data_IF_416860272914
#
_entry.id   IF_416860272914
#
_cell.length_a   1.000
_cell.length_b   1.000
_cell.length_c   1.000
_cell.angle_alpha   90.00
_cell.angle_beta   90.00
_cell.angle_gamma   90.00
#
_symmetry.space_group_name_H-M   'P 1'
#
loop_
_entity.id
_entity.type
_entity.pdbx_description
1 polymer ?
#
# COMPACT_ATOMS: atom_id res chain seq x y z
N UNK A 1 -28.16 -2.90 -88.81
CA UNK A 1 -27.56 -1.03 -89.14
C UNK A 1 -28.18 -0.07 -87.89
N UNK A 2 -27.23 0.88 -87.97
CA UNK A 2 -27.70 1.84 -86.60
C UNK A 2 -26.37 1.36 -85.96
N UNK A 3 -25.54 2.30 -85.31
CA UNK A 3 -25.14 3.59 -85.46
C UNK A 3 -23.81 4.04 -84.83
N UNK A 4 -23.11 5.19 -85.41
CA UNK A 4 -21.97 5.40 -84.67
C UNK A 4 -22.13 6.07 -83.03
N UNK A 5 -20.99 6.42 -82.48
CA UNK A 5 -20.49 7.38 -81.76
C UNK A 5 -20.51 7.10 -80.28
N UNK A 6 -19.91 7.39 -79.43
CA UNK A 6 -18.59 8.32 -79.28
C UNK A 6 -17.77 8.22 -77.80
N UNK A 7 -16.21 8.48 -77.88
CA UNK A 7 -15.71 8.57 -76.52
C UNK A 7 -15.84 9.72 -75.93
N UNK A 8 -15.63 9.53 -74.72
CA UNK A 8 -16.00 10.42 -74.04
C UNK A 8 -15.38 9.84 -72.61
N UNK A 9 -14.25 9.84 -71.95
CA UNK A 9 -14.18 9.45 -70.45
C UNK A 9 -14.42 10.56 -69.76
N UNK A 10 -15.64 10.81 -68.58
CA UNK A 10 -15.71 11.13 -67.85
C UNK A 10 -14.97 11.00 -66.61
N UNK A 11 -13.78 11.86 -65.84
CA UNK A 11 -12.87 11.61 -64.37
C UNK A 11 -13.93 11.16 -63.76
N UNK A 12 -12.94 9.87 -63.21
CA UNK A 12 -13.72 9.44 -62.08
C UNK A 12 -13.12 9.95 -60.75
N UNK A 13 -14.55 10.98 -60.22
CA UNK A 13 -14.08 11.95 -58.66
C UNK A 13 -14.50 10.38 -57.97
N UNK A 14 -13.14 10.01 -57.49
CA UNK A 14 -13.40 8.75 -56.32
C UNK A 14 -14.06 10.03 -54.90
N UNK A 15 -15.05 9.62 -54.38
CA UNK A 15 -15.20 10.29 -53.12
C UNK A 15 -14.22 9.66 -52.19
N UNK A 16 -13.30 10.62 -51.65
CA UNK A 16 -12.65 10.48 -50.53
C UNK A 16 -13.52 9.77 -49.10
N UNK A 17 -13.38 8.55 -48.82
CA UNK A 17 -14.15 8.31 -47.43
C UNK A 17 -13.22 7.97 -46.97
N UNK A 18 -12.56 8.99 -45.56
CA UNK A 18 -12.22 8.81 -44.33
C UNK A 18 -12.65 7.43 -44.01
N UNK A 19 -11.17 6.75 -43.92
CA UNK A 19 -10.66 6.08 -42.60
C UNK A 19 -9.28 6.42 -41.81
N UNK A 20 -8.94 7.30 -40.78
CA UNK A 20 -7.75 7.55 -39.93
C UNK A 20 -7.68 6.40 -39.43
N UNK A 21 -7.17 5.23 -39.92
CA UNK A 21 -6.78 4.20 -39.03
C UNK A 21 -5.59 4.77 -38.18
N UNK A 22 -5.44 5.49 -37.41
CA UNK A 22 -4.24 5.55 -36.40
C UNK A 22 -4.26 3.91 -35.76
N UNK A 23 -3.10 2.62 -36.35
CA UNK A 23 -3.30 2.01 -35.73
C UNK A 23 -2.64 2.00 -33.94
N UNK A 24 -4.07 1.35 -33.17
CA UNK A 24 -4.35 1.23 -31.59
C UNK A 24 -2.63 1.25 -31.19
N UNK A 25 -1.97 1.66 -30.47
CA UNK A 25 -0.74 1.36 -29.96
C UNK A 25 -0.90 0.39 -29.11
N UNK A 26 0.36 -0.12 -29.02
CA UNK A 26 0.00 -1.58 -28.29
C UNK A 26 1.67 -0.94 -27.20
N UNK A 27 1.43 -1.50 -25.52
CA UNK A 27 2.66 -1.75 -24.75
C UNK A 27 3.39 -2.31 -25.67
N UNK A 28 4.74 -2.29 -25.08
CA UNK A 28 6.02 -3.92 -24.96
C UNK A 28 5.40 -4.76 -24.24
N UNK A 29 6.02 -5.80 -24.78
CA UNK A 29 5.72 -6.97 -24.27
C UNK A 29 6.32 -6.66 -22.53
N UNK A 30 6.04 -7.77 -22.08
CA UNK A 30 6.08 -7.30 -20.17
C UNK A 30 6.46 -8.45 -19.56
N UNK A 31 7.79 -8.82 -19.05
CA UNK A 31 7.58 -9.55 -17.98
C UNK A 31 6.98 -9.42 -16.34
N UNK A 32 6.17 -10.66 -15.79
CA UNK A 32 5.34 -10.05 -15.04
C UNK A 32 5.20 -11.34 -14.13
N UNK A 33 4.90 -11.48 -12.70
CA UNK A 33 4.63 -12.40 -11.80
C UNK A 33 3.32 -12.62 -11.81
N UNK A 34 3.47 -14.63 -12.22
CA UNK A 34 1.62 -14.92 -12.31
C UNK A 34 1.57 -15.68 -11.81
N UNK A 35 0.76 -15.85 -11.36
CA UNK A 35 -0.18 -17.42 -11.09
C UNK A 35 -1.72 -17.73 -11.42
N UNK A 36 -1.79 -19.03 -11.61
CA UNK A 36 -2.83 -19.41 -12.03
C UNK A 36 -3.86 -19.95 -11.09
N UNK A 37 -3.20 -20.42 -9.62
CA UNK A 37 -4.25 -20.57 -8.96
C UNK A 37 -3.81 -20.44 -7.38
N UNK A 38 -4.48 -20.54 -6.35
CA UNK A 38 -4.26 -19.96 -5.29
C UNK A 38 -3.24 -20.81 -4.55
N UNK A 39 -2.34 -20.53 -3.74
CA UNK A 39 -1.67 -21.49 -2.82
C UNK A 39 -0.36 -20.86 -1.82
N UNK A 40 0.24 -21.58 -1.57
CA UNK A 40 1.95 -21.09 -0.99
C UNK A 40 2.62 -20.42 -2.03
N UNK A 41 3.03 -19.24 -1.58
CA UNK A 41 3.47 -18.13 -2.94
C UNK A 41 4.24 -18.12 -3.50
N UNK A 42 5.44 -19.10 -2.83
CA UNK A 42 6.34 -19.62 -3.71
C UNK A 42 6.67 -20.48 -4.33
N UNK A 43 5.44 -21.09 -4.29
CA UNK A 43 5.78 -22.26 -4.90
C UNK A 43 4.45 -22.04 -6.35
N UNK A 44 3.35 -20.98 -6.43
CA UNK A 44 2.48 -21.46 -7.18
C UNK A 44 2.47 -19.40 -8.52
N UNK A 45 3.33 -19.05 -7.59
CA UNK A 45 4.05 -17.78 -8.65
C UNK A 45 4.88 -17.85 -9.48
N UNK A 46 5.27 -17.50 -10.62
CA UNK A 46 6.54 -17.60 -11.66
C UNK A 46 6.60 -16.01 -12.67
N UNK A 47 7.70 -16.25 -12.56
CA UNK A 47 8.37 -15.17 -13.57
C UNK A 47 8.00 -15.44 -15.10
N UNK A 48 7.06 -14.76 -15.77
CA UNK A 48 7.39 -15.54 -17.37
C UNK A 48 7.07 -13.81 -17.91
N UNK A 49 7.28 -13.81 -19.30
CA UNK A 49 6.62 -12.74 -20.41
C UNK A 49 5.52 -12.74 -20.84
N UNK A 50 4.73 -12.04 -20.83
CA UNK A 50 3.37 -11.97 -21.23
C UNK A 50 3.00 -10.44 -22.38
N UNK A 51 2.16 -10.72 -23.48
CA UNK A 51 2.25 -10.24 -24.67
C UNK A 51 2.06 -8.50 -24.26
N UNK A 52 1.78 -7.63 -25.13
CA UNK A 52 2.20 -6.76 -25.52
C UNK A 52 -0.03 -5.94 -24.84
N UNK A 53 -0.23 -4.92 -24.52
CA UNK A 53 -1.74 -4.68 -24.20
C UNK A 53 -1.61 -3.75 -25.18
N UNK A 54 -2.88 -3.65 -25.55
CA UNK A 54 -3.84 -2.50 -26.22
C UNK A 54 -3.89 -1.47 -25.65
N UNK A 55 -3.50 0.12 -25.88
CA UNK A 55 -3.77 1.13 -25.49
C UNK A 55 -4.76 1.90 -26.29
N UNK A 56 -5.98 2.35 -25.41
CA UNK A 56 -7.05 2.54 -25.71
C UNK A 56 -6.65 4.46 -26.01
N UNK A 57 -7.68 5.23 -25.98
CA UNK A 57 -7.69 6.31 -26.41
C UNK A 57 -7.57 6.75 -24.72
N UNK A 58 -8.06 6.60 -23.52
CA UNK A 58 -8.00 6.79 -22.36
C UNK A 58 -6.78 6.00 -21.64
N UNK A 59 -6.40 5.38 -22.45
CA UNK A 59 -5.21 4.26 -21.37
C UNK A 59 -3.89 5.30 -21.31
N UNK A 60 -2.97 4.59 -20.17
CA UNK A 60 -1.75 5.30 -20.16
C UNK A 60 -0.98 3.62 -19.70
N UNK A 61 0.22 3.71 -20.60
CA UNK A 61 1.40 2.75 -20.33
C UNK A 61 2.25 3.34 -19.49
N UNK A 62 2.41 2.71 -18.18
CA UNK A 62 3.55 3.12 -17.78
C UNK A 62 4.61 1.69 -17.43
N UNK A 63 5.71 2.08 -17.69
CA UNK A 63 6.71 1.68 -17.14
C UNK A 63 7.11 1.48 -15.79
N UNK A 64 6.87 0.29 -14.90
CA UNK A 64 7.08 0.36 -13.90
C UNK A 64 8.50 0.60 -13.07
N UNK A 65 8.69 1.34 -12.14
CA UNK A 65 10.05 1.50 -11.76
C UNK A 65 10.65 0.74 -9.57
N UNK A 66 9.12 0.65 -9.03
CA UNK A 66 9.43 -0.26 -8.01
C UNK A 66 8.14 -0.66 -7.82
N UNK A 67 7.77 -1.80 -7.29
CA UNK A 67 6.82 -2.32 -6.87
C UNK A 67 7.24 -3.18 -5.06
N UNK A 68 6.44 -2.91 -4.45
CA UNK A 68 6.47 -3.80 -2.68
C UNK A 68 5.70 -5.13 -3.32
N UNK A 69 6.35 -6.15 -2.04
CA UNK A 69 5.73 -7.28 -1.22
C UNK A 69 5.05 -6.65 -0.12
N UNK A 70 3.60 -6.73 -0.05
CA UNK A 70 3.11 -6.71 1.18
C UNK A 70 2.34 -7.70 1.74
N UNK A 71 2.36 -8.10 2.57
CA UNK A 71 1.54 -9.31 3.34
C UNK A 71 -0.09 -9.40 3.01
N UNK A 72 -0.43 -8.30 2.43
CA UNK A 72 -1.91 -8.35 1.71
C UNK A 72 -1.83 -9.28 0.27
N UNK A 73 -0.60 -9.18 -0.14
CA UNK A 73 -0.16 -9.47 -1.48
C UNK A 73 -0.23 -10.92 -1.34
N UNK A 74 0.61 -11.34 -0.24
CA UNK A 74 1.02 -12.55 0.15
C UNK A 74 -0.43 -13.33 0.54
N UNK A 75 -1.03 -12.68 1.03
CA UNK A 75 -2.43 -13.51 1.72
C UNK A 75 -3.38 -13.48 0.35
N UNK A 76 -3.78 -12.81 -0.92
CA UNK A 76 -4.27 -12.70 -2.00
C UNK A 76 -4.00 -14.04 -2.60
N UNK A 77 -2.87 -14.03 -2.63
CA UNK A 77 -1.87 -15.49 -3.37
C UNK A 77 -2.24 -17.01 -3.05
N UNK A 78 -2.53 -16.66 -1.32
CA UNK A 78 -3.00 -18.06 -0.62
C UNK A 78 -4.15 -18.21 -1.03
N UNK A 79 -5.03 -17.06 -1.47
CA UNK A 79 -6.43 -17.26 -1.26
C UNK A 79 -7.58 -16.77 -0.25
N UNK A 80 -6.40 -16.73 1.06
CA UNK A 80 -7.31 -16.30 2.55
C UNK A 80 -7.80 -14.79 2.38
N UNK A 81 -7.31 -13.39 1.85
CA UNK A 81 -7.79 -12.16 1.87
C UNK A 81 -9.05 -12.17 1.22
N UNK A 82 -10.27 -11.25 2.06
CA UNK A 82 -11.36 -10.92 1.36
C UNK A 82 -11.70 -10.78 -0.20
N UNK A 83 -11.19 -9.60 -0.72
CA UNK A 83 -10.69 -10.05 -2.17
C UNK A 83 -9.69 -10.77 -2.72
N UNK A 84 -10.33 -11.48 -3.76
CA UNK A 84 -9.73 -12.48 -4.16
C UNK A 84 -10.02 -12.32 -5.75
N UNK A 85 -8.54 -11.98 -6.41
CA UNK A 85 -8.81 -11.89 -8.27
C UNK A 85 -9.23 -13.17 -8.45
N UNK A 86 -9.44 -13.03 -9.74
CA UNK A 86 -9.79 -14.42 -11.10
C UNK A 86 -8.60 -14.42 -11.05
N UNK A 87 -8.42 -15.57 -10.78
CA UNK A 87 -6.86 -16.62 -11.62
C UNK A 87 -7.25 -17.26 -13.18
N UNK A 88 -6.50 -17.21 -14.09
CA UNK A 88 -4.89 -16.78 -13.47
C UNK A 88 -4.80 -15.19 -13.80
N UNK A 89 -3.99 -14.51 -13.22
CA UNK A 89 -3.37 -13.25 -12.55
C UNK A 89 -2.41 -12.74 -12.55
N UNK A 90 -1.91 -11.44 -12.56
CA UNK A 90 -0.85 -10.82 -11.95
C UNK A 90 -0.58 -10.68 -10.74
N UNK A 91 0.49 -10.78 -10.16
CA UNK A 91 0.45 -10.47 -8.98
C UNK A 91 0.83 -8.96 -8.04
N UNK A 92 0.58 -8.46 -7.14
CA UNK A 92 0.93 -6.61 -6.54
C UNK A 92 -0.04 -6.09 -6.83
N UNK A 93 -0.04 -4.64 -5.75
CA UNK A 93 -1.44 -4.03 -5.90
C UNK A 93 -0.66 -2.78 -5.72
N UNK A 94 0.41 -2.35 -5.62
CA UNK A 94 1.00 -1.41 -5.16
C UNK A 94 2.36 -0.81 -6.04
N UNK A 95 2.74 0.13 -6.52
CA UNK A 95 4.05 0.37 -7.20
C UNK A 95 4.14 2.05 -7.91
N UNK A 96 5.03 2.04 -8.24
CA UNK A 96 5.32 3.49 -8.62
C UNK A 96 5.91 3.21 -10.20
N UNK A 97 5.85 4.05 -11.35
CA UNK A 97 6.26 4.07 -12.65
C UNK A 97 6.15 4.86 -13.24
N UNK A 98 6.99 4.71 -14.08
CA UNK A 98 7.45 6.51 -15.12
C UNK A 98 6.21 6.17 -16.51
N UNK A 99 5.25 7.11 -16.99
CA UNK A 99 4.47 7.01 -18.34
C UNK A 99 5.37 7.03 -19.33
N UNK A 100 5.35 6.26 -20.19
CA UNK A 100 5.87 5.45 -21.33
C UNK A 100 5.42 5.43 -22.68
N UNK A 101 3.99 5.92 -22.49
CA UNK A 101 2.93 6.11 -23.58
C UNK A 101 1.82 6.49 -23.40
N UNK A 102 0.72 6.54 -24.04
CA UNK A 102 -0.82 7.00 -23.44
C UNK A 102 -1.41 7.63 -24.66
N UNK A 103 -2.80 6.96 -24.65
CA UNK A 103 -3.78 6.82 -25.15
C UNK A 103 -4.25 8.81 -26.06
N UNK A 104 -4.76 9.01 -27.08
CA UNK A 104 -4.95 10.31 -27.82
C UNK A 104 -5.64 10.98 -26.87
N UNK A 105 -6.64 10.53 -25.85
CA UNK A 105 -7.58 11.62 -25.04
C UNK A 105 -7.15 11.51 -23.79
N UNK A 106 -5.85 11.62 -23.41
CA UNK A 106 -4.71 11.62 -22.40
C UNK A 106 -4.48 12.97 -22.48
N UNK A 107 -4.90 14.13 -21.21
CA UNK A 107 -4.50 15.39 -21.38
C UNK A 107 -3.75 15.76 -20.23
N UNK A 108 -3.77 14.98 -19.24
CA UNK A 108 -3.22 15.34 -17.70
C UNK A 108 -1.76 14.90 -17.68
N UNK A 109 -1.43 13.92 -18.47
CA UNK A 109 -0.31 13.13 -18.42
C UNK A 109 0.58 13.57 -19.42
N UNK A 110 2.05 13.39 -19.06
CA UNK A 110 3.35 13.68 -20.31
C UNK A 110 4.22 12.36 -19.92
N UNK A 111 4.96 12.25 -21.26
CA UNK A 111 6.19 11.16 -20.85
C UNK A 111 7.14 11.78 -20.02
N UNK A 112 7.41 10.35 -19.50
CA UNK A 112 8.29 10.36 -18.03
C UNK A 112 7.73 11.32 -16.37
N UNK A 113 6.48 11.45 -16.70
CA UNK A 113 6.04 11.52 -15.39
C UNK A 113 6.05 10.54 -14.25
N UNK A 114 6.29 10.94 -13.41
CA UNK A 114 6.22 9.84 -12.07
C UNK A 114 4.96 9.48 -11.54
N UNK A 115 4.22 8.63 -11.45
CA UNK A 115 3.10 8.42 -11.22
C UNK A 115 3.08 6.91 -10.54
N UNK A 116 1.52 7.37 -9.51
CA UNK A 116 1.52 6.11 -8.77
C UNK A 116 0.27 5.28 -9.15
N UNK A 117 0.35 3.76 -9.06
CA UNK A 117 -0.74 3.04 -9.45
C UNK A 117 -1.83 3.58 -8.07
N UNK A 118 -3.46 3.05 -8.26
CA UNK A 118 -4.27 3.26 -7.93
C UNK A 118 -4.36 1.88 -6.75
N UNK A 119 -4.16 1.63 -5.22
CA UNK A 119 -4.22 0.74 -4.42
C UNK A 119 -5.30 -0.28 -4.68
N UNK A 120 -5.93 -0.18 -5.59
CA UNK A 120 -7.76 -1.04 -5.42
C UNK A 120 -7.32 -1.38 -6.62
N UNK A 121 -5.89 -1.98 -7.67
CA UNK A 121 -6.02 -2.22 -8.88
C UNK A 121 -5.22 -3.99 -8.83
N UNK A 122 -5.03 -4.73 -9.22
CA UNK A 122 -4.11 -5.72 -8.93
C UNK A 122 -3.07 -5.78 -10.13
N UNK A 123 -1.82 -6.08 -9.68
CA UNK A 123 -1.11 -6.18 -11.36
C UNK A 123 0.35 -5.35 -11.69
N UNK A 124 0.55 -4.90 -10.47
CA UNK A 124 2.14 -3.65 -10.37
C UNK A 124 3.32 -5.07 -10.20
N UNK A 125 3.55 -6.31 -10.15
CA UNK A 125 4.69 -7.21 -10.31
C UNK A 125 4.48 -7.37 -12.09
N UNK A 126 5.11 -6.64 -12.61
CA UNK A 126 5.01 -6.27 -14.05
C UNK A 126 5.96 -5.02 -14.48
N UNK A 127 6.96 -5.65 -15.63
CA UNK A 127 7.32 -4.60 -16.40
C UNK A 127 6.79 -2.98 -16.79
N UNK A 128 5.52 -3.33 -17.37
CA UNK A 128 4.46 -2.55 -18.02
C UNK A 128 3.20 -3.08 -17.74
N UNK A 129 2.53 -1.53 -17.53
CA UNK A 129 0.93 -1.59 -16.95
C UNK A 129 0.06 -0.56 -18.02
N UNK A 130 -0.94 -0.98 -18.42
CA UNK A 130 -2.03 -0.57 -19.32
C UNK A 130 -2.98 -0.24 -18.47
N UNK A 131 -3.52 1.12 -18.45
CA UNK A 131 -4.81 1.12 -17.35
C UNK A 131 -5.35 2.54 -18.06
N UNK A 132 -6.29 2.56 -17.58
CA UNK A 132 -7.50 4.06 -17.05
C UNK A 132 -6.54 5.63 -16.74
N UNK A 133 -6.45 6.40 -17.62
CA UNK A 133 -5.43 7.52 -16.63
C UNK A 133 -6.20 8.33 -15.49
N UNK A 134 -7.52 7.80 -15.15
CA UNK A 134 -8.07 8.06 -13.68
C UNK A 134 -7.32 7.22 -12.68
N UNK A 135 -6.56 6.04 -12.85
CA UNK A 135 -6.35 4.90 -11.69
C UNK A 135 -4.57 5.73 -11.81
N UNK A 136 -3.97 6.34 -12.34
CA UNK A 136 -2.52 7.09 -12.10
C UNK A 136 -2.95 8.30 -11.32
N UNK A 137 -2.13 8.63 -10.36
CA UNK A 137 -1.99 9.78 -9.86
C UNK A 137 -0.28 10.51 -10.11
N UNK A 138 -0.09 11.57 -10.63
CA UNK A 138 0.98 12.01 -10.82
C UNK A 138 1.56 12.40 -9.65
N UNK A 139 2.84 12.24 -9.35
CA UNK A 139 3.62 12.87 -8.44
C UNK A 139 4.58 13.59 -8.27
N UNK A 140 5.53 14.45 -7.70
CA UNK A 140 6.58 15.32 -7.39
C UNK A 140 7.68 14.20 -7.93
N UNK A 141 8.22 14.90 -9.12
CA UNK A 141 9.49 14.11 -9.79
C UNK A 141 10.75 14.06 -9.31
N UNK A 142 10.65 14.99 -7.71
CA UNK A 142 12.19 14.68 -6.58
C UNK A 142 11.77 13.83 -5.74
N UNK A 143 11.04 13.00 -5.33
CA UNK A 143 10.24 12.06 -4.28
C UNK A 143 11.26 10.78 -4.92
N UNK A 144 11.92 10.03 -3.87
CA UNK A 144 12.43 8.99 -3.72
C UNK A 144 11.65 7.71 -4.46
N UNK A 145 12.49 6.91 -4.84
CA UNK A 145 11.42 5.85 -6.11
C UNK A 145 11.00 4.79 -5.11
N UNK A 146 11.56 4.68 -3.89
CA UNK A 146 11.24 3.50 -2.97
C UNK A 146 10.07 3.82 -1.86
N UNK A 147 10.01 4.97 -1.72
CA UNK A 147 9.01 5.88 -0.93
C UNK A 147 7.48 6.28 -1.94
N UNK A 148 7.95 6.52 -3.20
CA UNK A 148 6.84 6.23 -4.33
C UNK A 148 6.11 5.26 -3.66
N UNK A 149 7.25 4.01 -4.16
CA UNK A 149 6.58 2.80 -4.23
C UNK A 149 5.61 2.14 -2.98
N UNK A 150 5.75 2.95 -2.24
CA UNK A 150 5.40 2.19 -0.81
C UNK A 150 4.61 3.06 -0.08
N UNK A 151 3.92 4.07 -0.57
CA UNK A 151 3.22 5.19 -0.03
C UNK A 151 1.90 5.07 -0.12
N UNK A 152 1.09 4.15 -0.61
CA UNK A 152 -0.30 3.79 -0.94
C UNK A 152 -0.69 2.84 0.06
N UNK A 153 -0.13 2.07 0.30
CA UNK A 153 -0.61 1.24 1.05
C UNK A 153 -0.35 1.31 3.02
N UNK A 154 1.12 1.26 3.17
CA UNK A 154 1.36 1.23 4.57
C UNK A 154 1.34 2.94 5.22
N UNK A 155 1.88 3.83 4.32
CA UNK A 155 1.99 5.26 5.14
C UNK A 155 0.39 6.03 4.86
N UNK A 156 -0.18 5.37 3.62
CA UNK A 156 -1.86 5.83 3.64
C UNK A 156 -2.76 5.29 4.79
N UNK A 157 -2.11 3.59 5.31
CA UNK A 157 -3.40 3.16 6.53
C UNK A 157 -2.74 3.88 7.83
N UNK A 158 -1.45 4.24 7.89
CA UNK A 158 -1.35 4.78 9.19
C UNK A 158 -2.03 6.21 9.19
N UNK A 159 -2.19 6.51 8.24
CA UNK A 159 -2.38 8.56 7.96
C UNK A 159 -3.88 8.31 8.49
N UNK A 160 -4.69 7.31 7.92
CA UNK A 160 -6.52 7.06 7.72
C UNK A 160 -6.58 6.47 9.22
N UNK A 161 -6.06 6.05 9.81
CA UNK A 161 -6.42 5.16 11.32
C UNK A 161 -5.85 6.36 11.95
N UNK A 162 -5.18 7.32 12.17
CA UNK A 162 -5.09 8.59 12.88
C UNK A 162 -6.05 9.50 12.85
N UNK A 163 -6.15 9.63 11.55
CA UNK A 163 -7.59 10.93 11.05
C UNK A 163 -8.89 10.35 10.94
N UNK A 164 -9.31 9.10 11.03
CA UNK A 164 -10.66 8.83 10.75
C UNK A 164 -11.75 8.18 11.97
N UNK A 165 -10.62 7.69 12.79
CA UNK A 165 -11.53 7.19 14.46
C UNK A 165 -12.08 8.00 15.29
N UNK A 166 -11.03 8.60 15.75
CA UNK A 166 -10.82 9.61 17.36
C UNK A 166 -10.40 11.02 16.53
N UNK A 167 -10.85 11.80 16.84
CA UNK A 167 -10.09 13.83 16.35
C UNK A 167 -9.27 13.55 18.20
N UNK A 168 -8.14 13.35 17.39
CA UNK A 168 -6.70 13.62 18.09
C UNK A 168 -6.60 15.22 17.80
N UNK A 169 -5.30 15.37 18.74
CA UNK A 169 -5.31 17.00 19.09
C UNK A 169 -3.61 16.49 19.88
N UNK A 170 -2.86 17.29 19.50
CA UNK A 170 -1.70 17.83 20.25
C UNK A 170 -1.58 17.22 21.81
N UNK A 171 -0.68 17.09 22.04
CA UNK A 171 -0.87 16.16 23.91
C UNK A 171 -1.51 15.05 24.10
N UNK A 172 -2.17 14.63 23.03
CA UNK A 172 -3.75 13.15 23.15
C UNK A 172 -2.41 12.32 23.29
N UNK A 173 -2.19 10.94 23.56
CA UNK A 173 -1.76 9.54 23.16
C UNK A 173 -2.55 8.66 22.53
N UNK A 174 -1.48 7.70 21.64
CA UNK A 174 -1.51 6.80 20.93
C UNK A 174 -1.13 5.43 21.31
N UNK A 175 -1.68 4.33 21.47
CA UNK A 175 -1.03 3.22 21.67
C UNK A 175 -1.37 1.91 20.54
N UNK A 176 -0.06 0.86 20.23
CA UNK A 176 -0.18 0.50 18.95
C UNK A 176 0.83 -1.06 19.83
N UNK A 177 -0.12 -1.88 18.44
CA UNK A 177 1.26 -3.07 18.81
C UNK A 177 1.37 -3.25 17.27
N UNK A 178 2.76 -3.95 17.61
CA UNK A 178 3.23 -4.39 15.98
C UNK A 178 4.47 -3.59 15.50
N UNK A 179 4.56 -2.70 16.83
CA UNK A 179 5.54 -1.52 16.22
C UNK A 179 6.12 -1.68 15.18
N UNK A 180 6.91 -2.07 15.25
CA UNK A 180 8.29 -2.35 14.05
C UNK A 180 7.49 -3.08 12.59
N UNK A 181 6.47 -2.94 12.26
CA UNK A 181 5.48 -3.01 10.73
C UNK A 181 6.06 -1.76 10.32
N UNK A 182 5.73 -1.82 8.97
CA UNK A 182 5.84 -0.18 8.00
C UNK A 182 5.22 0.50 8.68
N UNK A 183 3.86 0.23 9.09
CA UNK A 183 2.58 0.92 9.26
C UNK A 183 2.96 1.44 10.63
N UNK A 184 3.20 0.57 11.71
CA UNK A 184 3.63 1.14 12.93
C UNK A 184 4.88 1.67 12.71
N UNK A 185 5.80 1.95 12.28
CA UNK A 185 7.13 2.71 11.71
C UNK A 185 6.30 4.36 11.53
N UNK A 186 5.71 4.07 10.72
CA UNK A 186 4.88 5.11 9.96
C UNK A 186 3.78 6.00 11.05
N UNK A 187 3.03 5.33 11.97
CA UNK A 187 2.29 5.88 12.96
C UNK A 187 3.28 6.36 13.90
N UNK A 188 4.18 6.22 14.35
CA UNK A 188 5.23 6.84 15.10
C UNK A 188 5.84 7.96 14.84
N UNK A 189 5.56 7.91 13.88
CA UNK A 189 6.77 9.57 12.89
C UNK A 189 5.41 10.50 12.48
N UNK A 190 4.33 10.08 11.88
CA UNK A 190 3.25 10.71 11.99
C UNK A 190 2.87 11.21 13.51
N UNK A 191 2.26 10.61 14.62
CA UNK A 191 2.15 11.13 15.68
C UNK A 191 2.95 12.24 16.41
N UNK A 192 4.30 12.00 15.82
CA UNK A 192 5.27 13.12 16.46
C UNK A 192 4.66 14.04 15.35
N UNK A 193 4.99 14.35 14.16
CA UNK A 193 4.55 15.14 13.39
C UNK A 193 3.51 16.03 13.86
N UNK A 194 2.60 15.75 14.44
CA UNK A 194 1.60 16.01 14.92
C UNK A 194 1.11 16.65 16.74
N UNK A 195 2.53 16.21 16.93
CA UNK A 195 2.34 16.36 18.40
C UNK A 195 1.80 15.76 19.66
N UNK A 196 1.48 14.41 19.01
CA UNK A 196 0.55 13.16 19.54
C UNK A 196 1.54 12.25 20.05
N UNK A 197 1.19 11.74 21.08
CA UNK A 197 2.29 10.92 21.77
C UNK A 197 2.03 9.44 21.87
N UNK A 198 3.10 8.20 21.61
CA UNK A 198 2.66 6.86 20.77
C UNK A 198 3.61 6.36 22.15
N UNK A 199 2.54 5.03 22.80
CA UNK A 199 3.33 4.10 23.27
C UNK A 199 3.11 3.04 22.25
N UNK A 200 4.55 2.04 22.10
CA UNK A 200 4.37 0.96 20.85
C UNK A 200 4.74 -0.03 21.77
N UNK A 201 4.09 -1.46 21.63
CA UNK A 201 4.37 -2.24 21.93
C UNK A 201 5.27 -3.47 20.68
N UNK A 202 5.85 -3.97 21.34
CA UNK A 202 6.80 -4.89 20.49
C UNK A 202 6.66 -6.41 20.91
N UNK A 203 7.19 -7.39 20.30
CA UNK A 203 7.25 -8.71 20.91
C UNK A 203 8.20 -8.95 21.23
N UNK A 204 8.73 -10.03 22.61
CA UNK A 204 10.28 -10.42 22.86
C UNK A 204 10.50 -11.25 22.11
N UNK A 205 12.07 -10.55 21.86
CA UNK A 205 12.59 -11.74 20.92
C UNK A 205 13.94 -11.00 21.64
N UNK A 206 15.15 -11.54 21.23
CA UNK A 206 16.52 -11.21 21.28
C UNK A 206 16.82 -10.03 20.59
N UNK A 207 17.79 -9.22 21.53
CA UNK A 207 17.92 -7.96 20.68
C UNK A 207 16.63 -6.73 20.52
N UNK A 208 15.87 -7.33 21.70
CA UNK A 208 14.55 -5.85 21.77
C UNK A 208 15.35 -4.41 22.00
N UNK A 209 16.06 -4.53 23.10
CA UNK A 209 16.76 -2.91 23.12
C UNK A 209 16.95 -1.97 22.17
N UNK A 210 17.88 -2.57 20.89
CA UNK A 210 18.05 -1.96 19.77
C UNK A 210 16.69 -1.76 18.88
N UNK A 211 15.85 -2.99 18.90
CA UNK A 211 14.69 -2.39 18.48
C UNK A 211 13.76 -1.07 19.50
N UNK A 212 13.99 -1.12 20.46
CA UNK A 212 13.36 0.17 21.05
C UNK A 212 14.28 1.46 20.56
N UNK A 213 15.77 1.11 20.80
CA UNK A 213 16.13 2.35 20.11
C UNK A 213 15.86 3.04 19.02
N UNK A 214 15.98 1.90 18.02
CA UNK A 214 15.48 2.35 17.08
C UNK A 214 14.25 3.26 16.96
N UNK A 215 13.35 2.71 17.12
CA UNK A 215 11.95 2.92 17.25
C UNK A 215 11.69 4.58 17.94
N UNK A 216 12.52 4.28 18.88
CA UNK A 216 12.56 5.70 19.67
C UNK A 216 13.60 6.66 19.16
N UNK A 217 14.17 6.36 18.08
CA UNK A 217 15.29 7.29 16.58
C UNK A 217 14.26 7.72 15.82
N UNK A 218 12.90 7.32 15.45
CA UNK A 218 11.90 7.31 14.44
C UNK A 218 10.83 8.63 15.24
N UNK A 219 11.48 8.58 16.58
CA UNK A 219 10.31 9.35 17.33
C UNK A 219 9.14 8.94 18.97
N UNK A 220 9.27 7.52 18.62
CA UNK A 220 8.28 7.09 19.63
C UNK A 220 8.84 7.59 21.19
N UNK A 221 7.69 8.09 21.90
CA UNK A 221 7.49 8.68 23.37
C UNK A 221 7.86 7.01 24.23
N UNK A 222 7.37 6.21 24.43
CA UNK A 222 7.31 5.14 24.77
C UNK A 222 7.65 3.64 24.05
N UNK A 223 8.74 2.70 23.97
CA UNK A 223 8.70 1.54 23.68
C UNK A 223 8.53 0.01 24.91
N UNK A 224 7.33 -0.37 24.46
CA UNK A 224 7.53 -1.84 25.66
C UNK A 224 7.56 -3.16 24.92
N UNK A 225 8.03 -4.22 25.59
CA UNK A 225 8.01 -5.57 25.32
C UNK A 225 6.59 -6.00 25.52
N UNK A 226 5.93 -7.16 25.47
CA UNK A 226 4.85 -7.59 25.68
C UNK A 226 4.86 -8.05 27.00
N UNK A 227 6.09 -8.57 27.57
CA UNK A 227 6.48 -9.10 28.87
C UNK A 227 6.69 -8.00 29.58
N UNK A 228 7.04 -6.49 29.59
CA UNK A 228 7.09 -5.35 30.29
C UNK A 228 5.84 -5.11 30.44
N UNK A 229 4.75 -5.20 29.95
CA UNK A 229 3.80 -4.48 30.19
C UNK A 229 2.86 -5.81 31.14
N UNK A 230 3.34 -6.98 31.82
CA UNK A 230 2.38 -7.89 32.53
C UNK A 230 2.85 -7.46 34.04
N UNK A 231 2.38 -6.18 34.27
CA UNK A 231 2.44 -5.60 35.56
C UNK A 231 0.78 -5.58 36.21
N UNK A 232 0.92 -5.39 37.00
CA UNK A 232 -0.56 -5.44 37.89
C UNK A 232 -0.76 -4.25 38.21
N UNK A 233 -0.54 -2.88 37.68
CA UNK A 233 -1.00 -1.26 37.22
C UNK A 233 0.03 -0.80 36.17
N UNK A 234 -0.55 -1.46 34.73
CA UNK A 234 0.60 -0.94 33.35
C UNK A 234 0.10 0.86 33.77
N UNK A 235 -0.36 1.29 34.59
CA UNK A 235 -0.13 3.15 34.32
C UNK A 235 0.38 3.51 35.08
N UNK A 236 1.22 2.68 36.12
CA UNK A 236 2.56 3.24 36.17
C UNK A 236 3.43 3.39 35.94
N UNK A 237 3.42 2.92 34.69
CA UNK A 237 4.76 3.04 33.63
C UNK A 237 4.34 3.73 32.35
N UNK A 238 2.94 4.91 32.33
CA UNK A 238 2.89 5.95 31.68
C UNK A 238 3.26 7.01 31.68
N UNK A 239 4.50 7.45 33.18
CA UNK A 239 5.06 8.91 33.63
C UNK A 239 4.24 9.72 33.59
N UNK A 240 4.37 10.51 33.09
CA UNK A 240 3.38 11.99 32.89
C UNK A 240 2.44 12.17 31.73
N UNK A 241 2.86 10.74 30.83
CA UNK A 241 2.04 10.47 29.35
C UNK A 241 0.31 10.32 29.55
N UNK A 242 -0.45 11.11 29.02
CA UNK A 242 -2.26 10.88 29.16
C UNK A 242 -2.11 9.33 28.75
N UNK A 243 -3.39 8.69 29.24
CA UNK A 243 -3.96 7.67 28.72
C UNK A 243 -4.40 7.62 27.24
N UNK A 244 -4.01 6.95 26.76
CA UNK A 244 -4.20 6.88 24.74
C UNK A 244 -5.88 6.59 25.04
N UNK A 245 -5.94 7.79 24.03
CA UNK A 245 -7.29 7.73 23.53
C UNK A 245 -7.73 6.64 22.06
N UNK A 246 -6.83 6.31 21.31
CA UNK A 246 -6.87 5.29 20.37
C UNK A 246 -5.97 4.25 20.33
N UNK A 247 -6.45 3.10 19.93
CA UNK A 247 -5.21 1.77 20.06
C UNK A 247 -5.27 1.36 18.61
N UNK A 248 -4.64 0.91 18.00
CA UNK A 248 -4.16 0.02 17.06
C UNK A 248 -3.50 -0.80 16.96
N UNK A 249 -4.28 -2.06 16.38
CA UNK A 249 -4.09 -3.86 16.65
C UNK A 249 -4.06 -4.05 15.31
N UNK A 250 -2.48 -5.20 15.21
CA UNK A 250 -2.56 -5.75 13.68
C UNK A 250 -2.14 -7.15 14.02
N UNK A 251 -2.01 -7.73 15.35
CA UNK A 251 -1.66 -8.85 15.93
C UNK A 251 -2.98 -9.75 16.45
N UNK A 252 -3.55 -8.86 17.00
CA UNK A 252 -5.12 -10.21 17.63
C UNK A 252 -4.18 -11.20 18.68
N UNK A 253 -5.46 -11.60 19.86
CA UNK A 253 -5.30 -12.16 20.81
C UNK A 253 -4.51 -11.97 21.80
N UNK A 254 -3.61 -12.15 22.64
CA UNK A 254 -3.50 -11.07 23.71
C UNK A 254 -2.69 -10.24 23.93
N UNK A 255 -1.73 -10.06 22.65
CA UNK A 255 -1.38 -8.83 22.10
C UNK A 255 -2.29 -7.57 22.12
N UNK A 256 -3.35 -8.14 21.46
CA UNK A 256 -4.43 -7.12 21.33
C UNK A 256 -5.10 -6.64 22.48
N UNK A 257 -5.72 -7.21 23.56
CA UNK A 257 -5.65 -6.86 25.04
C UNK A 257 -4.89 -6.24 25.62
N UNK A 258 -3.48 -6.51 25.66
CA UNK A 258 -2.23 -5.39 26.23
C UNK A 258 -2.63 -3.77 25.33
N UNK A 259 -3.34 -3.50 24.46
CA UNK A 259 -3.78 -2.54 23.53
C UNK A 259 -5.03 -1.54 24.45
N UNK A 260 -5.69 -2.84 24.59
CA UNK A 260 -7.06 -2.57 25.36
C UNK A 260 -7.08 -2.06 26.25
N UNK A 261 -6.09 -3.05 27.48
CA UNK A 261 -5.55 -2.59 28.87
C UNK A 261 -5.10 -1.20 28.54
N UNK A 262 -4.58 -0.49 27.93
CA UNK A 262 -3.45 0.73 28.19
C UNK A 262 -4.81 2.02 27.66
N UNK A 263 -5.61 2.13 27.34
CA UNK A 263 -6.90 2.86 26.73
C UNK A 263 -7.17 3.43 27.82
N UNK A 264 -7.55 4.91 27.76
CA UNK A 264 -8.50 5.30 28.57
C UNK A 264 -9.75 4.77 28.45
N UNK A 265 -11.24 5.81 29.80
CA UNK A 265 -12.33 5.07 29.55
C UNK A 265 -12.77 5.94 28.29
N UNK A 266 -13.59 5.30 27.52
CA UNK A 266 -14.31 5.43 26.26
C UNK A 266 -13.67 5.56 25.00
N UNK A 267 -11.86 4.94 25.20
CA UNK A 267 -10.86 4.48 23.93
C UNK A 267 -11.44 3.68 23.18
N UNK A 268 -10.90 3.92 21.91
CA UNK A 268 -11.30 3.08 20.83
C UNK A 268 -9.76 2.49 20.19
N UNK A 269 -10.41 0.97 19.93
CA UNK A 269 -9.15 0.24 19.64
C UNK A 269 -9.56 0.12 17.66
N UNK A 270 -8.55 0.29 17.00
CA UNK A 270 -9.09 0.01 15.47
C UNK A 270 -7.69 -0.92 15.16
N UNK A 271 -8.80 -2.19 14.77
CA UNK A 271 -8.02 -3.38 14.17
C UNK A 271 -7.70 -3.51 12.64
N UNK A 272 -6.62 -3.65 12.09
CA UNK A 272 -6.39 -3.50 10.28
C UNK A 272 -5.69 -4.67 10.08
N UNK A 273 -5.38 -5.46 11.06
CA UNK A 273 -4.02 -6.32 10.90
C UNK A 273 -4.64 -7.57 11.57
N UNK A 274 -4.28 -9.00 11.15
CA UNK A 274 -4.39 -10.26 12.42
C UNK A 274 -3.34 -11.17 12.02
N UNK A 275 -2.13 -10.96 12.28
CA UNK A 275 -0.50 -11.74 11.94
C UNK A 275 -0.09 -12.76 12.70
N UNK A 276 -1.62 -13.01 13.97
CA UNK A 276 -1.53 -14.33 14.89
C UNK A 276 -2.61 -15.12 14.21
N UNK A 277 -3.16 -14.50 13.58
CA UNK A 277 -4.28 -15.26 13.31
C UNK A 277 -6.21 -15.98 14.63
N UNK A 278 -5.21 -14.90 15.79
CA UNK A 278 -6.29 -15.35 16.72
C UNK A 278 -7.61 -14.74 17.06
N UNK A 279 -8.13 -14.54 17.01
CA UNK A 279 -9.12 -13.34 17.87
C UNK A 279 -8.98 -12.90 18.60
N UNK A 280 -9.72 -11.59 18.65
CA UNK A 280 -9.23 -10.46 19.71
C UNK A 280 -10.08 -10.68 20.42
N UNK A 281 -10.06 -10.60 22.19
CA UNK A 281 -10.95 -11.09 23.12
C UNK A 281 -10.84 -10.25 24.37
N UNK A 282 -12.17 -9.14 24.37
CA UNK A 282 -11.90 -8.21 25.49
C UNK A 282 -12.86 -8.49 26.60
N UNK A 283 -12.45 -7.88 28.05
CA UNK A 283 -13.01 -8.27 29.24
C UNK A 283 -14.21 -8.06 29.12
N UNK A 284 -15.36 -8.44 29.73
CA UNK A 284 -16.56 -8.05 29.87
C UNK A 284 -16.25 -6.28 30.93
N UNK A 285 -15.48 -6.29 31.96
CA UNK A 285 -15.11 -5.48 32.21
C UNK A 285 -14.87 -4.28 31.89
N UNK A 286 -13.93 -4.30 30.95
CA UNK A 286 -12.97 -2.89 29.79
C UNK A 286 -14.45 -2.84 28.91
N UNK A 287 -15.15 -3.68 28.62
CA UNK A 287 -16.43 -3.20 27.47
C UNK A 287 -17.50 -2.54 28.26
N UNK A 288 -18.14 -2.92 29.58
CA UNK A 288 -18.66 -2.38 30.11
C UNK A 288 -18.17 -1.44 30.86
N UNK A 289 -17.90 -1.03 31.69
CA UNK A 289 -17.18 -0.12 32.82
C UNK A 289 -16.01 0.89 32.06
N UNK A 290 -15.16 0.40 31.32
CA UNK A 290 -14.43 1.52 30.49
C UNK A 290 -15.02 2.08 29.37
N UNK A 291 -16.08 1.49 28.78
CA UNK A 291 -16.50 1.81 27.62
C UNK A 291 -16.09 1.83 26.38
N UNK A 292 -14.93 0.81 26.28
CA UNK A 292 -14.02 0.59 24.75
C UNK A 292 -14.45 0.39 24.00
N UNK A 293 -14.70 0.53 22.54
CA UNK A 293 -14.72 0.58 21.33
C UNK A 293 -13.76 0.04 21.05
N UNK A 294 -14.67 -1.05 19.72
CA UNK A 294 -13.47 -1.94 18.89
C UNK A 294 -14.17 -1.48 17.61
N UNK A 295 -13.09 -1.35 16.17
CA UNK A 295 -13.34 -0.84 15.17
C UNK A 295 -12.52 -1.92 14.43
N UNK A 296 -12.95 -2.19 13.30
CA UNK A 296 -12.23 -2.51 11.70
C UNK A 296 -11.86 -1.43 11.26
N UNK A 297 -10.23 -1.74 10.45
CA UNK A 297 -10.15 -0.55 9.48
C UNK A 297 -9.60 -1.30 8.32
N UNK A 298 -9.93 -1.33 6.95
CA UNK A 298 -9.74 -2.27 5.90
C UNK A 298 -9.64 -0.95 4.73
N UNK A 299 -8.13 -0.57 4.19
CA UNK A 299 -8.20 0.79 3.34
C UNK A 299 -8.80 0.40 1.56
N UNK A 300 -9.30 -0.90 1.70
CA UNK A 300 -9.67 -1.00 0.00
C UNK A 300 -11.16 -1.07 0.23
N UNK A 301 -12.21 -1.11 1.46
CA UNK A 301 -13.58 -0.79 1.52
C UNK A 301 -13.52 0.57 2.07
N UNK A 302 -12.71 1.49 2.51
CA UNK A 302 -12.75 2.71 2.75
C UNK A 302 -13.08 3.78 0.82
N UNK A 303 -13.96 3.71 1.07
CA UNK A 303 -14.28 4.89 -0.27
C UNK A 303 -13.78 5.93 -0.24
N UNK A 304 -12.17 6.48 0.08
CA UNK A 304 -12.19 7.50 -0.07
C UNK A 304 -12.35 8.26 -1.73
N UNK A 305 -12.57 9.44 -1.37
CA UNK A 305 -12.87 10.31 -2.80
C UNK A 305 -11.31 10.49 -3.58
N UNK A 306 -11.42 10.31 -4.61
CA UNK A 306 -9.84 10.41 -5.40
C UNK A 306 -9.28 11.43 -5.26
N UNK A 307 -9.95 12.57 -4.45
CA UNK A 307 -9.09 13.69 -4.13
C UNK A 307 -8.49 13.96 -2.81
N UNK A 308 -9.34 12.85 -1.97
CA UNK A 308 -8.92 12.97 -0.64
C UNK A 308 -7.68 11.73 -0.63
N UNK A 309 -8.20 10.81 -1.12
CA UNK A 309 -6.79 9.46 -1.82
C UNK A 309 -5.19 10.46 -2.15
N UNK A 310 -5.13 11.23 -3.40
CA UNK A 310 -4.58 11.75 -4.08
C UNK A 310 -3.47 13.06 -3.11
N UNK A 311 -4.65 13.70 -2.42
CA UNK A 311 -4.02 14.66 -1.76
C UNK A 311 -3.09 14.21 0.00
N UNK A 312 -3.53 13.00 0.11
CA UNK A 312 -2.85 12.54 1.51
C UNK A 312 -1.48 11.59 1.40
N UNK A 313 -1.87 10.97 -0.31
CA UNK A 313 -0.46 10.62 -1.16
C UNK A 313 0.38 11.72 -1.03
N UNK A 314 0.08 13.07 -1.41
CA UNK A 314 1.24 13.92 -1.87
C UNK A 314 1.53 14.46 -0.33
N UNK A 315 1.00 14.54 0.39
CA UNK A 315 1.15 14.94 2.12
C UNK A 315 1.74 13.93 2.56
N UNK A 316 2.09 12.41 2.24
CA UNK A 316 3.10 11.34 2.56
C UNK A 316 4.27 11.34 2.20
N UNK A 317 4.04 11.39 0.64
CA UNK A 317 5.40 12.22 -0.12
C UNK A 317 6.05 13.24 0.38
N UNK A 318 5.32 14.48 0.28
CA UNK A 318 5.98 15.73 1.19
C UNK A 318 6.54 15.63 2.03
N UNK A 319 6.35 14.90 3.22
CA UNK A 319 7.10 14.05 4.76
C UNK A 319 8.11 13.00 4.11
N UNK A 320 7.89 12.53 3.09
CA UNK A 320 8.82 11.92 2.68
C UNK A 320 10.34 12.48 2.02
N UNK A 321 9.87 13.19 1.19
CA UNK A 321 11.05 14.36 0.74
C UNK A 321 11.70 15.29 1.54
N UNK A 322 10.76 16.16 2.97
CA UNK A 322 11.71 16.49 3.81
C UNK A 322 12.33 15.65 4.72
N UNK A 323 12.13 14.11 4.54
CA UNK A 323 12.86 13.36 5.34
C UNK A 323 11.89 13.50 7.27
N UNK A 324 11.20 13.88 7.45
CA UNK A 324 9.71 13.46 8.45
C UNK A 324 9.12 11.78 8.22
N UNK A 325 9.41 11.19 7.20
CA UNK A 325 8.65 10.23 7.39
C UNK A 325 9.61 8.89 6.35
N UNK A 326 10.23 8.36 7.24
CA UNK A 326 11.47 7.25 7.04
C UNK A 326 11.14 5.94 7.46
N UNK A 327 11.78 4.70 6.63
CA UNK A 327 11.69 3.77 6.80
C UNK A 327 12.96 2.82 5.75
N UNK A 328 13.05 1.55 6.91
CA UNK A 328 14.20 0.83 5.80
C UNK A 328 13.33 0.04 4.66
N UNK A 329 14.37 -0.11 3.87
CA UNK A 329 13.39 -1.07 2.66
C UNK A 329 14.87 -1.69 1.88
N UNK A 330 14.73 -2.63 1.44
CA UNK A 330 16.07 -3.41 0.70
C UNK A 330 15.07 -3.83 -1.03
N UNK A 331 15.89 -2.65 -1.69
CA UNK A 331 15.58 -2.89 -3.15
C UNK A 331 16.06 -3.69 -3.71
N UNK A 332 15.24 -4.66 -4.24
CA UNK A 332 16.12 -6.18 -5.14
C UNK A 332 15.45 -6.00 -6.36
N UNK A 333 15.94 -6.71 -7.29
CA UNK A 333 16.08 -6.47 -8.69
C UNK A 333 14.60 -7.54 -8.96
N UNK A 334 13.60 -6.97 -10.15
CA UNK A 334 12.99 -7.51 -10.33
C UNK A 334 13.15 -9.31 -10.63
N UNK A 335 14.34 -9.58 -11.33
CA UNK A 335 14.70 -10.74 -11.68
C UNK A 335 14.72 -12.04 -10.46
N UNK A 336 15.17 -11.06 -9.13
CA UNK A 336 15.45 -11.94 -8.35
C UNK A 336 13.99 -11.67 -6.92
N UNK A 337 13.09 -12.40 -7.69
CA UNK A 337 11.48 -11.97 -7.23
C UNK A 337 11.61 -13.17 -6.11
N UNK A 338 11.67 -14.52 -6.72
CA UNK A 338 11.98 -15.37 -5.48
C UNK A 338 12.54 -15.16 -4.15
N UNK A 339 13.78 -14.32 -4.35
CA UNK A 339 14.28 -14.13 -3.10
C UNK A 339 13.86 -13.02 -2.42
N UNK A 340 13.25 -12.35 -2.96
CA UNK A 340 12.29 -10.86 -2.32
C UNK A 340 11.02 -11.78 -1.77
N UNK A 341 10.46 -12.97 -2.09
CA UNK A 341 8.99 -13.35 -1.95
C UNK A 341 9.72 -14.02 -0.51
N UNK A 342 10.93 -14.84 -0.73
CA UNK A 342 10.91 -15.61 0.45
C UNK A 342 11.32 -14.75 2.26
N UNK A 343 11.94 -13.69 1.31
CA UNK A 343 12.13 -12.57 2.48
C UNK A 343 11.23 -12.07 3.21
N UNK A 344 10.38 -11.76 2.35
CA UNK A 344 9.05 -10.61 2.99
C UNK A 344 8.00 -11.68 3.25
N UNK A 345 8.29 -13.42 3.09
CA UNK A 345 7.36 -14.25 3.86
C UNK A 345 8.28 -14.59 5.23
N UNK A 346 9.31 -14.22 5.47
CA UNK A 346 9.78 -14.26 6.93
C UNK A 346 10.57 -15.10 6.94
N UNK A 347 10.72 -15.72 5.80
CA UNK A 347 11.54 -17.50 6.27
C UNK A 347 12.94 -17.05 6.51
N UNK A 348 13.41 -16.28 6.43
CA UNK A 348 14.56 -15.69 6.66
C UNK A 348 15.00 -14.95 8.03
N UNK A 349 13.84 -14.94 8.20
CA UNK A 349 13.56 -13.49 9.81
C UNK A 349 13.12 -12.36 9.62
N UNK A 350 13.35 -11.57 10.24
CA UNK A 350 12.84 -10.10 10.46
C UNK A 350 13.57 -9.41 9.37
N UNK A 351 13.07 -9.11 7.97
CA UNK A 351 13.79 -8.64 6.89
C UNK A 351 13.49 -6.90 6.86
N UNK A 352 14.35 -6.19 6.37
CA UNK A 352 13.43 -5.20 5.13
C UNK A 352 12.45 -4.68 5.16
N UNK A 353 11.11 -3.98 4.81
CA UNK A 353 10.36 -3.93 3.14
C UNK A 353 10.99 -4.10 1.90
N UNK A 354 10.31 -5.45 1.28
CA UNK A 354 11.50 -6.02 -0.02
C UNK A 354 10.59 -5.49 -1.15
N UNK A 355 11.22 -3.92 -1.98
CA UNK A 355 10.54 -3.64 -3.15
C UNK A 355 11.46 -4.37 -4.35
N UNK A 356 10.70 -4.53 -4.95
CA UNK A 356 11.09 -5.35 -6.09
C UNK A 356 11.28 -3.77 -7.33
N UNK A 357 12.69 -3.85 -8.08
CA UNK A 357 12.53 -3.07 -8.70
C UNK A 357 13.13 -3.08 -10.25
N UNK A 358 12.34 -2.49 -10.75
CA UNK A 358 12.45 -3.10 -12.48
C UNK A 358 13.22 -2.56 -13.13
#
# INVERSE_FOLDING_TARGET
>A
MLSQRSHYVPFCHEKQKSIVDFPAAVSPPSTAVVYDQHGPPDTVTRVTEIPPVKITENDVCVRMLAAPINPADINRIEGVYPVRPQVPTIGGWEGVGEVHSFGSAVKTLSHGDLVIHSAYIPGTWQTYVVEDQSLWHKIDKSTPIEYAATCSVNPLSALRMLEDFVALKPGDTIVQNGATSIVGQCVIQLARVRGIHSINIIRDKPGSDEVKEKLMKLGADLVFTESELDVKSIKSLLDDIPEPRLGLNCIGGNAATLVIKLLRQGGTMVTYGGMSKKPITISTSSFIFKDVSLRGFWLQEKNLDQAQYRCSIDYLLALARAGRLKYEMELVPFNDFHTALEKAMGKQGSRKKQVLKF
#
